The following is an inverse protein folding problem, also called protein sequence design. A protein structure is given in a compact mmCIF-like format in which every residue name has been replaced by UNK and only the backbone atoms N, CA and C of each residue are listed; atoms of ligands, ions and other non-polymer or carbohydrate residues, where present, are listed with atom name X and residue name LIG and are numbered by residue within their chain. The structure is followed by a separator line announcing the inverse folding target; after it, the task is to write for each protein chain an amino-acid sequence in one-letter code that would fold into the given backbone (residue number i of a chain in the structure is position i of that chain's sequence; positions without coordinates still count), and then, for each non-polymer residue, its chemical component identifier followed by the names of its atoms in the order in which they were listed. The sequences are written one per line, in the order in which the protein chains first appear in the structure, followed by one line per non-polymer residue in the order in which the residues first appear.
data_IF_359936843611
#
_entry.id   IF_359936843611
#
_cell.length_a   1.000
_cell.length_b   1.000
_cell.length_c   1.000
_cell.angle_alpha   90.00
_cell.angle_beta   90.00
_cell.angle_gamma   90.00
#
_symmetry.space_group_name_H-M   'P 1'
#
loop_
_entity.id
_entity.type
_entity.pdbx_description
1 polymer ?
#
# COMPACT_ATOMS: atom_id res chain seq x y z
N UNK A 1 11.16 2.72 2.93
CA UNK A 1 11.31 1.14 2.00
C UNK A 1 11.75 0.17 2.23
N UNK A 2 11.36 -0.80 1.73
CA UNK A 2 11.73 -2.15 2.07
C UNK A 2 12.66 -2.72 1.31
N UNK A 3 14.76 -3.08 1.32
CA UNK A 3 14.80 -4.06 0.26
C UNK A 3 15.08 -5.06 1.25
N UNK A 4 14.88 -6.52 0.24
CA UNK A 4 15.98 -7.47 -0.04
C UNK A 4 17.20 -7.81 -0.59
N UNK A 5 18.27 -8.05 -0.16
CA UNK A 5 19.39 -8.28 -0.64
C UNK A 5 19.68 -9.93 -0.59
N UNK A 6 20.60 -9.79 -2.00
CA UNK A 6 20.97 -11.10 -2.71
C UNK A 6 22.13 -11.44 -1.70
N UNK A 7 21.95 -12.89 -0.87
CA UNK A 7 23.26 -13.72 -0.43
C UNK A 7 24.01 -13.53 -0.88
N UNK A 8 25.50 -12.44 -0.39
CA UNK A 8 26.67 -12.27 -1.58
C UNK A 8 27.52 -12.67 0.21
N UNK A 9 28.28 -13.40 -0.32
CA UNK A 9 28.99 -14.50 0.43
C UNK A 9 30.43 -14.09 1.30
N UNK A 10 30.08 -12.33 1.77
CA UNK A 10 31.11 -11.98 2.52
C UNK A 10 30.72 -12.01 3.66
N UNK A 11 29.24 -11.47 4.33
CA UNK A 11 28.69 -11.02 5.40
C UNK A 11 28.05 -11.76 6.05
N UNK A 12 26.80 -12.03 5.21
CA UNK A 12 25.47 -12.80 5.82
C UNK A 12 24.78 -11.50 6.38
N UNK A 13 25.29 -9.87 6.30
CA UNK A 13 24.20 -9.13 7.43
C UNK A 13 23.85 -8.15 6.35
N UNK A 14 22.95 -7.62 5.86
CA UNK A 14 21.93 -6.79 5.32
C UNK A 14 22.44 -5.28 5.53
N UNK A 15 22.92 -4.50 4.45
CA UNK A 15 23.16 -2.83 4.40
C UNK A 15 22.62 -2.25 5.62
N UNK A 16 22.87 -1.47 6.34
CA UNK A 16 22.18 -0.22 7.22
C UNK A 16 22.75 1.10 6.54
N UNK A 17 22.44 2.27 7.20
CA UNK A 17 22.95 3.37 6.60
C UNK A 17 23.99 3.76 6.55
N UNK A 18 25.14 3.21 7.56
CA UNK A 18 26.59 2.86 7.46
C UNK A 18 27.29 2.78 6.13
N UNK A 19 26.36 1.47 5.71
CA UNK A 19 26.96 0.60 4.38
C UNK A 19 27.18 1.71 3.06
N UNK A 20 28.49 1.15 2.77
CA UNK A 20 28.95 2.01 1.04
C UNK A 20 27.81 1.49 0.02
N UNK A 21 27.05 0.28 0.64
CA UNK A 21 26.22 -0.75 -0.96
C UNK A 21 25.10 0.43 -0.83
N UNK A 22 24.34 0.78 0.71
CA UNK A 22 22.96 1.37 0.71
C UNK A 22 23.34 2.72 0.18
N UNK A 23 24.62 3.63 0.25
CA UNK A 23 24.68 4.64 -0.01
C UNK A 23 24.84 4.76 -1.55
N UNK A 24 25.59 4.13 -2.42
CA UNK A 24 25.89 3.73 -3.80
C UNK A 24 24.23 3.94 -4.34
N UNK A 25 23.89 2.91 -3.93
CA UNK A 25 22.44 2.83 -4.69
C UNK A 25 21.66 3.56 -4.34
N UNK A 26 21.68 4.51 -3.24
CA UNK A 26 20.61 5.64 -3.20
C UNK A 26 21.09 7.07 -4.11
N UNK A 27 22.88 7.15 -4.29
CA UNK A 27 23.19 7.90 -5.45
C UNK A 27 23.03 7.79 -6.62
N UNK A 28 22.87 6.37 -7.07
CA UNK A 28 22.23 5.71 -8.28
C UNK A 28 20.89 6.19 -8.67
N UNK A 29 20.58 6.68 -7.44
CA UNK A 29 18.70 7.39 -7.59
C UNK A 29 18.86 8.30 -7.87
N UNK A 30 20.22 9.60 -7.69
CA UNK A 30 19.92 10.86 -7.05
C UNK A 30 18.71 11.07 -6.15
N UNK A 31 19.44 9.79 -4.78
CA UNK A 31 18.58 10.42 -3.80
C UNK A 31 19.19 10.46 -2.60
N UNK A 32 19.16 11.08 -1.89
CA UNK A 32 19.43 11.08 0.16
C UNK A 32 18.91 10.63 0.74
N UNK A 33 19.81 9.57 1.45
CA UNK A 33 19.24 8.60 2.49
C UNK A 33 19.22 9.22 3.69
N UNK A 34 18.36 9.56 4.32
CA UNK A 34 17.84 9.90 5.81
C UNK A 34 18.33 8.89 6.72
N UNK A 35 17.56 8.08 7.07
CA UNK A 35 18.00 6.55 7.43
C UNK A 35 18.02 5.26 7.09
N UNK A 36 18.41 4.49 7.49
CA UNK A 36 18.75 2.76 7.51
C UNK A 36 18.35 1.97 8.03
N UNK A 37 18.27 0.76 8.22
CA UNK A 37 18.03 0.13 9.43
C UNK A 37 17.98 -1.21 9.21
N UNK A 38 18.70 -2.64 9.71
CA UNK A 38 19.04 -3.85 9.03
C UNK A 38 17.60 -4.57 10.04
N UNK A 39 16.60 -5.29 9.22
CA UNK A 39 15.89 -6.18 10.20
C UNK A 39 15.49 -7.81 10.26
N UNK A 40 17.47 -8.06 9.93
CA UNK A 40 18.03 -9.45 9.74
C UNK A 40 17.10 -10.45 8.51
N UNK A 41 17.76 -11.64 8.27
CA UNK A 41 17.33 -11.76 6.58
C UNK A 41 17.51 -11.68 5.52
N UNK A 42 18.45 -10.35 5.62
CA UNK A 42 18.48 -9.92 4.65
C UNK A 42 18.00 -8.52 3.89
N UNK A 43 17.23 -8.08 5.05
CA UNK A 43 16.03 -7.29 4.86
C UNK A 43 16.80 -5.88 5.40
N UNK A 44 16.65 -4.95 4.61
CA UNK A 44 17.07 -3.50 5.36
C UNK A 44 15.68 -2.31 5.27
N UNK A 45 15.29 -1.84 5.67
CA UNK A 45 14.39 -0.69 5.69
C UNK A 45 15.27 0.86 5.58
N UNK A 46 15.06 1.30 4.19
CA UNK A 46 15.56 2.60 3.74
C UNK A 46 14.30 3.64 4.22
N UNK A 47 14.97 4.58 4.51
CA UNK A 47 14.02 6.55 4.64
C UNK A 47 14.76 7.74 3.73
N UNK A 48 14.18 7.94 3.10
CA UNK A 48 14.96 8.80 2.47
C UNK A 48 14.32 10.02 2.55
N UNK A 49 15.40 11.27 2.61
CA UNK A 49 15.03 12.35 2.88
C UNK A 49 13.97 13.01 2.44
N UNK A 50 13.45 12.99 1.25
CA UNK A 50 12.22 13.34 0.52
C UNK A 50 11.35 12.19 0.35
N UNK A 51 10.14 12.82 0.67
CA UNK A 51 8.96 11.62 0.30
C UNK A 51 8.49 11.67 -0.88
N UNK A 52 8.89 10.57 -1.48
CA UNK A 52 8.65 10.51 -3.12
C UNK A 52 7.32 9.52 -3.02
N UNK A 53 6.14 9.83 -4.30
CA UNK A 53 4.96 9.04 -4.36
C UNK A 53 4.94 9.42 -5.63
N UNK A 54 3.71 8.75 -5.90
CA UNK A 54 3.51 7.92 -7.69
C UNK A 54 4.68 7.62 -8.75
N UNK A 55 4.89 8.34 -9.71
CA UNK A 55 5.65 7.68 -11.07
C UNK A 55 7.19 7.72 -10.44
N UNK A 56 7.42 9.02 -9.37
CA UNK A 56 8.99 8.76 -9.04
C UNK A 56 9.67 8.11 -8.12
N UNK A 57 8.44 7.28 -7.02
CA UNK A 57 8.26 6.05 -6.26
C UNK A 57 8.78 4.84 -7.44
N UNK A 58 7.90 4.51 -8.10
CA UNK A 58 7.94 3.51 -8.84
C UNK A 58 9.16 3.25 -9.78
N UNK A 59 9.79 4.29 -10.56
CA UNK A 59 10.97 4.26 -11.72
C UNK A 59 11.81 4.23 -10.34
N UNK A 60 12.22 4.91 -8.95
CA UNK A 60 13.39 4.37 -7.68
C UNK A 60 13.26 2.96 -7.66
N UNK A 61 11.54 2.57 -7.51
CA UNK A 61 11.49 0.85 -7.31
C UNK A 61 12.02 -0.03 -8.22
N UNK A 62 11.56 0.71 -9.47
CA UNK A 62 12.08 0.15 -10.47
C UNK A 62 13.68 0.17 -10.54
N UNK A 63 14.16 0.74 -10.60
CA UNK A 63 15.94 1.29 -10.15
C UNK A 63 16.50 0.28 -9.65
N UNK A 64 15.91 0.11 -7.81
CA UNK A 64 16.34 -0.29 -7.34
C UNK A 64 16.78 -2.26 -7.27
N UNK A 65 15.17 -2.57 -8.46
CA UNK A 65 14.95 -4.24 -8.36
C UNK A 65 15.74 -4.30 -9.72
N UNK A 66 15.83 -3.37 -10.27
CA UNK A 66 17.16 -4.20 -11.66
C UNK A 66 18.67 -3.70 -11.10
N UNK A 67 19.13 -3.60 -9.55
CA UNK A 67 20.20 -3.55 -9.48
C UNK A 67 20.43 -5.85 -8.68
N UNK A 68 21.67 -5.79 -9.19
CA UNK A 68 21.73 -7.38 -9.34
C UNK A 68 22.02 -7.69 -7.88
N UNK A 69 22.64 -6.65 -7.16
CA UNK A 69 22.80 -7.42 -5.47
C UNK A 69 21.04 -7.54 -4.81
N UNK A 70 20.48 -6.52 -5.34
CA UNK A 70 18.85 -6.55 -4.43
C UNK A 70 17.92 -7.88 -5.29
N UNK A 71 17.28 -8.77 -3.97
CA UNK A 71 16.53 -9.80 -4.42
C UNK A 71 15.01 -8.90 -4.71
N UNK A 72 14.51 -8.07 -3.92
CA UNK A 72 13.50 -7.66 -3.98
C UNK A 72 13.02 -5.74 -3.24
N UNK A 73 12.57 -5.09 -3.64
CA UNK A 73 12.19 -3.59 -3.46
C UNK A 73 10.72 -3.43 -3.00
N UNK A 74 10.28 -2.76 -2.20
CA UNK A 74 8.76 -2.31 -2.19
C UNK A 74 8.97 -0.86 -1.15
N UNK A 75 7.73 -0.47 -1.50
CA UNK A 75 7.87 0.60 -0.69
C UNK A 75 7.04 0.37 0.21
N UNK A 76 7.24 1.09 1.57
CA UNK A 76 7.52 1.02 2.84
C UNK A 76 5.72 1.67 3.18
N UNK A 77 4.04 1.12 2.65
CA UNK A 77 3.20 1.83 2.90
C UNK A 77 2.94 1.54 4.04
N UNK A 78 2.09 2.28 4.93
CA UNK A 78 1.05 2.03 6.03
C UNK A 78 -0.02 1.72 5.03
N UNK A 79 -0.71 0.64 4.37
CA UNK A 79 -2.08 0.23 4.52
C UNK A 79 -2.78 0.55 5.33
N UNK A 80 -3.75 1.35 5.97
CA UNK A 80 -5.33 1.27 6.28
C UNK A 80 -5.91 0.40 5.74
N UNK A 81 -6.46 -0.12 6.97
CA UNK A 81 -7.38 -0.93 6.28
C UNK A 81 -8.64 0.19 5.41
N UNK A 82 -9.15 -0.22 4.41
CA UNK A 82 -9.78 1.01 3.29
C UNK A 82 -11.45 0.83 3.87
N UNK A 83 -11.25 0.56 5.06
CA UNK A 83 -12.60 0.86 6.44
C UNK A 83 -13.71 1.60 5.43
N UNK A 84 -14.24 1.96 4.71
CA UNK A 84 -15.44 2.56 4.17
C UNK A 84 -16.86 2.64 5.74
N UNK A 85 -15.94 3.19 6.40
CA UNK A 85 -17.11 3.65 7.77
C UNK A 85 -18.14 4.67 7.34
N UNK A 86 -19.07 4.23 7.81
CA UNK A 86 -20.50 4.69 6.80
C UNK A 86 -20.39 6.27 7.86
N UNK A 87 -20.39 7.12 6.91
CA UNK A 87 -20.70 8.51 7.32
C UNK A 87 -22.34 8.91 8.24
N UNK A 88 -23.40 8.00 7.95
CA UNK A 88 -24.95 8.09 8.08
C UNK A 88 -24.18 7.78 9.59
N UNK A 89 -25.29 9.02 10.26
CA UNK A 89 -25.71 8.53 11.80
C UNK A 89 -26.11 7.65 12.30
N UNK A 90 -27.84 6.99 11.07
CA UNK A 90 -28.19 5.67 11.60
C UNK A 90 -27.93 4.73 10.73
N UNK A 91 -26.65 4.54 10.74
CA UNK A 91 -25.68 3.04 10.22
C UNK A 91 -25.68 2.62 11.82
N UNK A 92 -25.11 3.03 12.57
CA UNK A 92 -24.46 2.58 13.91
C UNK A 92 -26.09 2.32 14.73
N UNK A 93 -27.19 2.93 14.81
CA UNK A 93 -28.35 3.39 15.65
C UNK A 93 -29.22 2.47 14.97
N UNK A 94 -29.93 2.63 13.87
CA UNK A 94 -31.12 2.21 13.33
C UNK A 94 -31.32 1.35 11.91
N UNK A 95 -30.45 1.33 11.12
CA UNK A 95 -29.97 0.64 9.71
C UNK A 95 -28.87 -0.77 10.01
N UNK A 96 -29.79 -1.58 10.75
CA UNK A 96 -29.14 -2.82 11.42
C UNK A 96 -29.39 -3.91 10.09
N UNK A 97 -30.63 -3.80 9.69
CA UNK A 97 -30.11 -4.65 7.91
C UNK A 97 -29.05 -3.77 7.17
N UNK A 98 -28.26 -3.03 6.90
CA UNK A 98 -27.00 -2.95 6.28
C UNK A 98 -25.88 -3.45 7.09
N UNK A 99 -25.81 -3.86 7.64
CA UNK A 99 -24.77 -4.55 9.11
C UNK A 99 -24.54 -6.06 8.65
N UNK A 100 -23.74 -6.84 9.44
CA UNK A 100 -23.90 -7.91 9.96
C UNK A 100 -24.30 -7.80 11.24
N UNK A 101 -24.77 -9.68 11.53
CA UNK A 101 -24.48 -9.91 12.78
C UNK A 101 -26.28 -10.39 13.34
N UNK A 102 -27.48 -9.89 12.18
CA UNK A 102 -28.62 -9.86 12.09
C UNK A 102 -28.66 -11.01 11.18
N UNK A 103 -29.81 -12.04 11.42
CA UNK A 103 -30.49 -13.31 10.54
C UNK A 103 -30.70 -13.27 8.63
N UNK A 104 -31.17 -11.64 8.77
CA UNK A 104 -31.82 -10.94 7.87
C UNK A 104 -31.04 -9.77 7.56
N UNK A 105 -29.93 -9.50 7.71
CA UNK A 105 -28.76 -8.29 7.62
C UNK A 105 -28.12 -8.76 6.05
N UNK A 106 -27.38 -7.42 5.13
CA UNK A 106 -27.15 -7.75 4.08
C UNK A 106 -25.65 -7.75 3.81
N UNK A 107 -24.86 -7.10 5.00
CA UNK A 107 -23.57 -7.31 5.41
C UNK A 107 -22.76 -6.31 4.11
N UNK A 108 -23.56 -4.71 3.89
CA UNK A 108 -23.38 -4.24 2.86
C UNK A 108 -21.84 -3.55 3.10
N UNK A 109 -21.19 -3.54 4.18
CA UNK A 109 -20.03 -2.83 4.67
C UNK A 109 -19.08 -3.36 4.17
N UNK A 110 -19.33 -4.89 3.92
CA UNK A 110 -18.13 -5.58 3.43
C UNK A 110 -18.02 -6.10 2.41
N UNK A 111 -19.30 -5.37 1.48
CA UNK A 111 -19.67 -5.46 -0.24
C UNK A 111 -18.91 -4.16 -0.36
N UNK A 112 -19.07 -3.10 0.52
CA UNK A 112 -18.46 -1.79 0.05
C UNK A 112 -16.79 -1.85 -0.29
N UNK A 113 -16.72 -2.55 0.70
CA UNK A 113 -15.07 -2.55 0.27
C UNK A 113 -14.49 -3.58 -0.74
N UNK A 114 -15.35 -4.11 -1.66
CA UNK A 114 -15.19 -4.51 -3.11
C UNK A 114 -15.63 -3.59 -4.05
N UNK A 115 -16.99 -3.44 -4.09
CA UNK A 115 -17.37 -2.48 -5.07
C UNK A 115 -18.72 -1.72 -4.15
N UNK A 116 -18.74 -0.23 -4.64
CA UNK A 116 -19.90 0.55 -4.53
C UNK A 116 -21.20 0.81 -5.48
N UNK A 117 -20.83 -0.22 -6.71
CA UNK A 117 -21.43 0.26 -7.92
C UNK A 117 -20.92 1.33 -8.40
N UNK A 118 -21.46 2.18 -9.67
CA UNK A 118 -21.08 3.20 -9.93
C UNK A 118 -21.37 4.51 -9.81
N UNK A 119 -21.78 5.78 -9.63
CA UNK A 119 -21.49 6.50 -9.22
C UNK A 119 -22.58 7.58 -10.42
N UNK A 120 -22.98 7.24 -11.08
CA UNK A 120 -23.90 7.55 -12.63
C UNK A 120 -23.99 6.52 -13.50
N UNK A 121 -25.35 6.33 -14.08
CA UNK A 121 -25.17 5.76 -15.37
C UNK A 121 -24.27 5.15 -15.87
N UNK A 122 -23.74 6.46 -16.92
CA UNK A 122 -22.41 6.36 -17.58
C UNK A 122 -21.49 5.54 -17.25
N UNK A 123 -20.59 6.09 -15.73
CA UNK A 123 -19.79 5.03 -15.47
C UNK A 123 -20.23 3.45 -14.76
N UNK A 124 -21.38 3.21 -15.37
CA UNK A 124 -21.83 2.06 -14.31
C UNK A 124 -21.81 0.83 -15.54
N UNK A 125 -21.52 -0.37 -15.06
CA UNK A 125 -21.81 -1.24 -15.65
C UNK A 125 -23.25 -2.55 -15.72
N UNK A 126 -23.64 -1.95 -14.54
CA UNK A 126 -24.95 -2.59 -13.83
C UNK A 126 -26.13 -1.24 -13.75
N UNK A 127 -26.62 -1.23 -14.29
CA UNK A 127 -27.84 -0.55 -13.63
C UNK A 127 -29.44 -0.83 -13.03
N UNK A 128 -29.58 -0.51 -12.00
CA UNK A 128 -31.04 -0.81 -11.21
C UNK A 128 -32.00 0.20 -11.91
N UNK A 129 -33.37 -0.09 -12.43
CA UNK A 129 -34.33 1.19 -12.69
C UNK A 129 -35.37 0.96 -11.37
N UNK A 130 -35.25 2.19 -11.23
CA UNK A 130 -36.66 1.94 -9.77
C UNK A 130 -37.50 3.28 -10.53
N UNK A 131 -38.45 2.35 -10.77
CA UNK A 131 -40.25 3.00 -11.01
C UNK A 131 -40.84 3.35 -9.51
N UNK A 132 -40.33 4.64 -8.92
CA UNK A 132 -40.94 5.36 -7.78
C UNK A 132 -41.82 6.51 -7.63
N UNK A 133 -42.25 6.73 -7.00
CA UNK A 133 -43.19 8.27 -7.07
C UNK A 133 -42.04 9.17 -7.09
N UNK A 134 -41.06 9.71 -7.03
CA UNK A 134 -39.54 10.19 -6.93
C UNK A 134 -38.89 10.51 -5.60
#
# INVERSE_FOLDING_TARGET
MIVKWRDDTATGRAPDATSPRLRSLARRGNRTLERGWNLGGGLSVIQLRERLAGRELDDLLAALRAAPEVEFAAADVRVKPHAYTPNDPLYFTSQWYLRDGQPAAIRAHEAWEITRGGDSPEDSTIIVAVLDTG
#
